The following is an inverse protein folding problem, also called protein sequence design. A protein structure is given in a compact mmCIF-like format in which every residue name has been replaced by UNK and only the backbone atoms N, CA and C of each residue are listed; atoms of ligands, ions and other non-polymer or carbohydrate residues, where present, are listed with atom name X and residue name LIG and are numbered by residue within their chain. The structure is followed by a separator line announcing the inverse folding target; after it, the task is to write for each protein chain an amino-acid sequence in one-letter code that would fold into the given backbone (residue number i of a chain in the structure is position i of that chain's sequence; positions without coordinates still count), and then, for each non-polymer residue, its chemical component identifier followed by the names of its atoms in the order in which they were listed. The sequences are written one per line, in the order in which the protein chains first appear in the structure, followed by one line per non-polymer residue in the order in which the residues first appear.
data_IF_674815844468
#
_entry.id   IF_674815844468
#
_cell.length_a   1.000
_cell.length_b   1.000
_cell.length_c   1.000
_cell.angle_alpha   90.00
_cell.angle_beta   90.00
_cell.angle_gamma   90.00
#
_symmetry.space_group_name_H-M   'P 1'
#
loop_
_entity.id
_entity.type
_entity.pdbx_description
1 polymer ?
#
# COMPACT_ATOMS: atom_id res chain seq x y z
N UNK A 1 8.76 -3.70 -18.24
CA UNK A 1 7.43 -3.51 -18.73
C UNK A 1 7.15 -3.02 -20.05
N UNK A 2 6.78 -4.19 -21.00
CA UNK A 2 6.16 -3.27 -22.01
C UNK A 2 4.94 -2.84 -21.69
N UNK A 3 4.68 -1.53 -22.70
CA UNK A 3 3.09 -1.15 -22.75
C UNK A 3 2.10 -1.72 -22.92
N UNK A 4 2.07 -3.28 -23.12
CA UNK A 4 1.14 -4.34 -23.82
C UNK A 4 0.91 -4.61 -21.85
N UNK A 5 2.27 -5.16 -21.06
CA UNK A 5 1.93 -5.25 -19.56
C UNK A 5 1.12 -4.44 -18.44
N UNK A 6 1.79 -2.76 -19.04
CA UNK A 6 0.65 -2.02 -18.20
C UNK A 6 -0.78 -1.89 -18.17
N UNK A 7 -0.70 -2.09 -19.66
CA UNK A 7 -2.47 -2.30 -20.52
C UNK A 7 -3.24 -3.52 -19.50
N UNK A 8 -2.35 -4.16 -18.61
CA UNK A 8 -3.28 -5.47 -17.81
C UNK A 8 -3.17 -5.36 -16.49
N UNK A 9 -2.22 -4.16 -15.90
CA UNK A 9 -2.19 -3.98 -14.65
C UNK A 9 -3.75 -3.45 -14.31
N UNK A 10 -4.09 -4.33 -12.81
CA UNK A 10 -4.82 -3.43 -11.97
C UNK A 10 -4.62 -1.94 -11.45
N UNK A 11 -5.93 -1.32 -10.87
CA UNK A 11 -5.04 -0.18 -10.19
C UNK A 11 -4.05 -0.12 -9.17
N UNK A 12 -3.25 0.84 -8.67
CA UNK A 12 -1.85 0.75 -8.22
C UNK A 12 -2.72 1.48 -6.97
N UNK A 13 -2.41 0.88 -5.58
CA UNK A 13 -2.23 1.86 -4.94
C UNK A 13 -1.35 1.80 -3.71
N UNK A 14 -1.03 2.58 -2.57
CA UNK A 14 -0.23 2.96 -1.54
C UNK A 14 -0.67 2.97 -0.63
N UNK A 15 -0.43 2.36 0.67
CA UNK A 15 -0.69 2.54 1.90
C UNK A 15 0.79 2.80 2.86
N UNK A 16 0.72 4.15 3.58
CA UNK A 16 1.61 4.46 4.54
C UNK A 16 1.18 4.24 6.15
N UNK A 17 1.80 3.20 6.77
CA UNK A 17 1.19 2.79 8.11
C UNK A 17 2.41 3.20 9.23
N UNK A 18 2.16 4.08 9.78
CA UNK A 18 2.18 4.54 10.77
C UNK A 18 2.61 3.51 12.53
N UNK A 19 3.75 3.28 13.36
CA UNK A 19 3.77 2.42 14.05
C UNK A 19 4.59 3.64 15.46
N UNK A 20 3.48 3.69 16.41
CA UNK A 20 4.23 4.65 17.70
C UNK A 20 5.91 4.21 18.20
N UNK A 21 6.59 5.30 18.64
CA UNK A 21 7.87 5.03 18.84
C UNK A 21 8.20 4.32 19.93
N UNK A 22 7.13 3.84 20.97
CA UNK A 22 7.37 2.38 21.84
C UNK A 22 6.71 1.60 21.84
N UNK A 23 6.68 1.61 20.27
CA UNK A 23 5.88 0.06 19.98
C UNK A 23 6.46 -0.36 18.94
N UNK A 24 7.50 -1.35 18.42
CA UNK A 24 7.69 -2.04 17.44
C UNK A 24 6.83 -2.90 16.76
N UNK A 25 6.37 -2.62 15.36
CA UNK A 25 5.91 -3.65 14.48
C UNK A 25 5.98 -4.83 14.61
N UNK A 26 5.25 -5.77 15.34
CA UNK A 26 5.06 -7.20 16.10
C UNK A 26 4.83 -7.97 14.85
N UNK A 27 4.10 -7.54 13.32
CA UNK A 27 4.33 -8.32 12.28
C UNK A 27 2.53 -9.20 12.02
N UNK A 28 2.27 -9.13 13.25
CA UNK A 28 0.65 -9.83 12.90
C UNK A 28 0.11 -9.79 12.15
N UNK A 29 0.16 -8.85 11.25
CA UNK A 29 -0.31 -8.34 10.07
C UNK A 29 0.31 -9.04 8.92
N UNK A 30 0.92 -9.36 8.77
CA UNK A 30 1.60 -9.69 7.34
C UNK A 30 1.31 -11.08 6.98
N UNK A 31 0.51 -11.98 7.57
CA UNK A 31 -0.06 -13.26 7.82
C UNK A 31 -1.07 -13.16 6.80
N UNK A 32 -1.71 -12.02 6.89
CA UNK A 32 -2.98 -11.32 5.93
C UNK A 32 -2.57 -10.90 4.85
N UNK A 33 -1.59 -10.32 4.82
CA UNK A 33 -1.00 -9.23 3.69
C UNK A 33 -0.71 -10.82 2.53
N UNK A 34 0.18 -12.17 2.81
CA UNK A 34 0.51 -13.02 2.67
C UNK A 34 -0.82 -13.65 2.04
N UNK A 35 -1.88 -13.95 2.46
CA UNK A 35 -2.97 -14.44 2.25
C UNK A 35 -3.78 -13.66 0.93
N UNK A 36 -4.02 -12.46 1.41
CA UNK A 36 -4.09 -11.56 0.11
C UNK A 36 -3.45 -11.76 -1.73
N UNK A 37 -1.95 -12.14 -1.27
CA UNK A 37 -1.09 -12.16 -2.34
C UNK A 37 -1.51 -13.47 -3.06
N UNK A 38 -1.21 -14.60 -2.03
CA UNK A 38 -1.52 -16.16 -2.38
C UNK A 38 -3.00 -16.33 -2.98
N UNK A 39 -3.85 -15.66 -2.55
CA UNK A 39 -5.17 -15.55 -3.05
C UNK A 39 -5.53 -14.60 -4.68
N UNK A 40 -4.07 -14.10 -4.76
CA UNK A 40 -4.37 -13.19 -6.17
C UNK A 40 -5.32 -12.40 -6.03
N UNK A 41 -5.39 -11.55 -5.00
CA UNK A 41 -6.50 -10.78 -4.56
C UNK A 41 -5.39 -9.31 -4.98
N UNK A 42 -4.12 -8.76 -4.44
CA UNK A 42 -3.37 -7.98 -4.34
C UNK A 42 -2.09 -8.39 -5.13
N UNK A 43 -1.19 -8.20 -5.71
CA UNK A 43 0.26 -7.90 -6.02
C UNK A 43 1.43 -7.01 -4.85
N UNK A 44 1.79 -7.15 -4.43
CA UNK A 44 2.94 -6.46 -3.82
C UNK A 44 3.70 -5.89 -4.66
N UNK A 45 4.04 -4.99 -5.39
CA UNK A 45 4.91 -4.47 -6.22
C UNK A 45 5.99 -3.60 -5.02
N UNK A 46 6.06 -3.19 -3.77
CA UNK A 46 6.90 -2.89 -3.08
C UNK A 46 6.70 -2.69 -1.96
N UNK A 47 7.44 -2.82 -0.42
CA UNK A 47 7.04 -2.42 0.99
C UNK A 47 8.40 -2.27 1.45
N UNK A 48 8.32 -1.28 2.07
CA UNK A 48 9.44 -0.55 2.43
C UNK A 48 9.17 -0.27 4.34
N UNK A 49 10.35 -1.10 5.22
CA UNK A 49 10.47 -0.46 6.29
C UNK A 49 11.20 1.06 6.31
N UNK A 50 11.16 2.20 7.24
CA UNK A 50 11.36 3.30 7.70
C UNK A 50 11.25 3.50 8.62
N UNK A 51 12.28 4.20 9.74
CA UNK A 51 12.34 5.27 10.90
C UNK A 51 12.23 6.83 10.36
N UNK A 52 11.37 7.62 11.07
CA UNK A 52 11.47 8.94 11.04
C UNK A 52 12.64 8.89 12.73
N UNK A 53 13.87 9.56 12.08
CA UNK A 53 14.67 10.52 13.62
C UNK A 53 13.91 11.58 13.78
N UNK A 54 14.56 11.84 15.27
CA UNK A 54 13.84 12.90 16.00
C UNK A 54 14.39 14.02 15.28
N UNK A 55 15.24 14.10 14.37
CA UNK A 55 15.62 15.66 13.35
C UNK A 55 15.09 15.07 12.34
N UNK A 56 13.87 14.73 11.97
CA UNK A 56 12.96 14.11 10.69
C UNK A 56 14.07 13.78 9.54
N UNK A 57 14.81 12.83 10.03
CA UNK A 57 15.63 12.44 8.71
C UNK A 57 14.83 11.01 8.67
N UNK A 58 15.30 10.75 7.54
CA UNK A 58 14.67 9.08 7.54
C UNK A 58 15.87 8.18 6.86
N UNK A 59 16.09 6.74 8.10
CA UNK A 59 16.54 5.93 7.62
C UNK A 59 15.45 4.79 7.35
N UNK A 60 16.08 4.15 6.24
CA UNK A 60 15.24 2.86 5.53
C UNK A 60 16.22 1.39 6.78
N UNK A 61 14.73 0.66 7.18
CA UNK A 61 15.00 -0.69 8.25
C UNK A 61 14.96 -1.42 7.63
N UNK A 62 16.29 -2.36 7.39
CA UNK A 62 16.21 -3.79 6.57
C UNK A 62 15.19 -4.68 7.17
N UNK A 63 14.35 -5.91 6.36
CA UNK A 63 13.34 -6.17 7.19
C UNK A 63 13.75 -7.34 7.73
N UNK A 64 14.94 -8.13 8.09
CA UNK A 64 15.24 -8.72 9.00
C UNK A 64 16.01 -8.25 10.50
N UNK A 65 16.06 -6.70 10.38
CA UNK A 65 16.14 -6.41 11.70
C UNK A 65 14.51 -5.69 12.23
N UNK A 66 14.04 -5.94 11.85
CA UNK A 66 12.65 -5.69 12.48
C UNK A 66 12.20 -7.34 13.40
N UNK A 67 12.62 -8.58 13.18
CA UNK A 67 13.02 -9.68 14.08
C UNK A 67 11.49 -10.11 14.42
N UNK A 68 10.82 -10.13 13.48
CA UNK A 68 9.64 -10.36 13.48
C UNK A 68 9.10 -11.80 13.40
N UNK A 69 8.23 -11.86 14.41
CA UNK A 69 8.65 -13.37 15.22
C UNK A 69 7.77 -14.44 14.73
N UNK A 70 6.94 -13.99 13.77
CA UNK A 70 5.97 -14.83 12.71
C UNK A 70 6.43 -15.67 11.69
N UNK A 71 7.56 -15.85 11.51
CA UNK A 71 8.26 -16.92 10.59
C UNK A 71 8.00 -16.17 8.90
N UNK A 72 7.29 -15.75 8.51
CA UNK A 72 6.65 -14.60 7.40
C UNK A 72 8.25 -14.07 6.58
N UNK A 73 8.47 -14.96 5.56
CA UNK A 73 9.35 -14.37 4.70
C UNK A 73 9.22 -13.02 3.64
N UNK A 74 9.83 -11.76 4.75
CA UNK A 74 9.05 -10.42 4.00
C UNK A 74 10.18 -9.88 3.03
N UNK A 75 11.43 -10.68 3.07
CA UNK A 75 12.33 -10.63 1.72
C UNK A 75 11.73 -11.10 0.60
N UNK A 76 10.49 -11.84 0.43
CA UNK A 76 9.66 -12.28 -0.70
C UNK A 76 8.45 -10.25 -1.33
N UNK A 77 8.48 -9.91 -0.80
CA UNK A 77 8.35 -8.71 -1.07
C UNK A 77 9.47 -7.67 -1.41
N UNK A 78 10.34 -7.57 -0.52
CA UNK A 78 11.79 -6.88 -0.65
C UNK A 78 12.36 -7.02 -2.19
N UNK A 79 12.41 -8.33 -2.65
CA UNK A 79 12.95 -8.86 -3.93
C UNK A 79 12.11 -8.41 -4.92
N UNK A 80 10.38 -8.19 -4.47
CA UNK A 80 9.68 -7.71 -5.67
C UNK A 80 9.96 -6.17 -5.69
N UNK A 81 10.55 -5.06 -5.06
CA UNK A 81 11.12 -3.89 -5.61
C UNK A 81 11.16 -3.40 -6.67
N UNK A 82 10.82 -3.48 -7.52
CA UNK A 82 11.28 -3.19 -8.94
C UNK A 82 11.86 -1.95 -9.28
N UNK A 83 12.16 -1.24 -8.20
CA UNK A 83 12.72 0.29 -8.27
C UNK A 83 11.50 1.43 -8.88
N UNK A 84 9.87 0.54 -8.38
CA UNK A 84 8.58 1.39 -8.51
C UNK A 84 8.50 2.34 -7.79
N UNK A 85 9.34 2.61 -6.59
CA UNK A 85 9.34 3.82 -5.82
C UNK A 85 10.54 5.04 -5.69
N UNK A 86 10.94 6.04 -6.00
CA UNK A 86 12.43 6.49 -6.30
C UNK A 86 12.25 6.85 -4.12
N UNK A 87 13.67 7.41 -4.59
CA UNK A 87 13.93 8.07 -2.89
C UNK A 87 13.36 9.14 -2.52
N UNK A 88 12.64 9.66 -3.54
CA UNK A 88 11.95 10.93 -3.47
C UNK A 88 10.34 10.74 -3.45
N UNK A 89 9.92 9.93 -3.91
CA UNK A 89 8.15 9.27 -3.61
C UNK A 89 8.57 8.71 -2.29
N UNK A 90 9.38 8.08 -1.22
CA UNK A 90 9.97 7.61 -0.84
C UNK A 90 9.63 9.12 0.57
N UNK A 91 10.43 9.65 0.21
CA UNK A 91 10.70 10.94 1.11
C UNK A 91 9.39 11.65 1.56
N UNK A 92 8.30 12.05 0.54
CA UNK A 92 7.19 12.35 0.55
C UNK A 92 6.07 12.02 0.93
N UNK A 93 6.18 10.23 1.23
CA UNK A 93 5.48 8.97 1.49
C UNK A 93 5.68 9.18 3.07
N UNK A 94 6.89 8.92 3.19
CA UNK A 94 7.25 9.26 4.83
C UNK A 94 7.18 10.80 5.51
N UNK A 95 6.96 11.76 4.87
CA UNK A 95 7.01 13.19 5.38
C UNK A 95 5.89 13.29 6.50
N UNK A 96 4.92 12.51 6.21
CA UNK A 96 3.54 12.41 6.89
C UNK A 96 3.58 11.73 8.60
N UNK A 97 4.46 11.10 8.25
CA UNK A 97 4.92 10.25 9.54
C UNK A 97 5.31 11.53 10.80
N UNK A 98 5.41 10.97 12.33
CA UNK A 98 5.68 11.60 13.32
C UNK A 98 7.83 11.81 13.78
N UNK A 99 7.96 12.47 14.28
CA UNK A 99 9.53 12.22 14.50
C UNK A 99 9.58 10.82 15.99
N UNK A 100 10.10 10.32 15.32
CA UNK A 100 10.05 9.26 15.99
C UNK A 100 9.51 8.17 16.35
N UNK A 101 8.64 8.08 15.24
CA UNK A 101 7.66 6.57 15.01
C UNK A 101 8.56 6.08 13.56
N UNK A 102 7.94 5.08 13.25
CA UNK A 102 8.69 3.68 12.56
C UNK A 102 7.08 3.92 11.65
N UNK A 103 7.70 3.63 10.09
CA UNK A 103 6.34 3.30 9.43
C UNK A 103 6.77 2.35 8.50
N UNK A 104 5.74 1.88 7.53
CA UNK A 104 5.51 0.54 6.82
C UNK A 104 4.71 1.23 5.36
N UNK A 105 5.45 1.72 4.17
CA UNK A 105 4.78 1.88 2.91
C UNK A 105 4.92 0.66 2.73
N UNK A 106 3.68 0.35 1.64
CA UNK A 106 3.47 -0.83 1.15
C UNK A 106 2.69 -0.21 -0.27
N UNK A 107 2.87 -0.54 -1.66
CA UNK A 107 2.79 -0.19 -2.79
C UNK A 107 1.97 -1.82 -3.59
N UNK A 108 0.89 -1.40 -3.96
CA UNK A 108 0.26 -2.73 -4.52
C UNK A 108 -0.98 -2.90 -5.53
N UNK A 109 -0.83 -3.82 -6.49
CA UNK A 109 -1.95 -3.90 -7.59
C UNK A 109 -3.28 -4.34 -6.96
N UNK A 110 -4.10 -3.64 -7.02
CA UNK A 110 -5.48 -4.48 -7.15
C UNK A 110 -5.86 -5.36 -8.48
N UNK A 111 -5.39 -6.30 -8.30
CA UNK A 111 -5.42 -7.44 -9.24
C UNK A 111 -6.79 -8.23 -9.40
N UNK A 112 -8.01 -8.22 -8.35
CA UNK A 112 -9.48 -8.35 -8.41
C UNK A 112 -9.99 -7.16 -9.71
N UNK A 113 -9.15 -6.15 -9.48
CA UNK A 113 -9.84 -5.05 -10.50
C UNK A 113 -9.24 -4.93 -11.94
N UNK A 114 -8.26 -5.58 -12.55
CA UNK A 114 -7.33 -5.59 -13.54
C UNK A 114 -7.92 -6.09 -14.46
N UNK A 115 -8.72 -6.74 -15.12
CA UNK A 115 -9.89 -7.72 -15.99
C UNK A 115 -10.90 -6.26 -16.11
N UNK A 116 -11.15 -5.61 -15.36
CA UNK A 116 -12.27 -4.60 -15.52
C UNK A 116 -11.16 -3.35 -16.12
N UNK A 117 -10.23 -2.91 -15.23
CA UNK A 117 -9.69 -1.79 -15.61
C UNK A 117 -8.91 -1.89 -17.43
N UNK A 118 -8.42 -3.53 -17.72
CA UNK A 118 -7.91 -3.41 -18.65
C UNK A 118 -9.13 -3.52 -20.01
N UNK A 119 -10.15 -3.92 -19.47
CA UNK A 119 -11.03 -3.95 -20.46
C UNK A 119 -11.73 -2.18 -20.76
N UNK A 120 -11.61 -1.60 -20.13
CA UNK A 120 -12.02 0.22 -20.06
C UNK A 120 -10.81 0.76 -20.67
N UNK A 121 -9.68 0.39 -20.56
CA UNK A 121 -8.48 1.05 -21.24
C UNK A 121 -8.11 0.72 -22.62
N UNK A 122 -8.75 -0.90 -23.00
CA UNK A 122 -9.24 -1.55 -24.82
C UNK A 122 -9.85 -0.31 -25.34
N UNK A 123 -10.99 0.06 -24.51
CA UNK A 123 -12.06 1.14 -25.08
C UNK A 123 -11.75 2.17 -25.66
N UNK A 124 -10.59 2.89 -24.99
CA UNK A 124 -9.93 4.16 -24.56
C UNK A 124 -10.03 5.00 -23.56
N UNK A 125 -11.05 4.41 -22.70
CA UNK A 125 -10.96 4.93 -21.20
C UNK A 125 -10.20 5.22 -20.51
N UNK A 126 -9.93 6.17 -20.09
CA UNK A 126 -8.62 6.72 -18.84
C UNK A 126 -9.52 6.84 -17.48
N UNK A 127 -8.35 6.65 -16.76
CA UNK A 127 -8.85 6.33 -15.08
C UNK A 127 -8.34 7.91 -14.82
N UNK A 128 -9.44 9.19 -14.57
CA UNK A 128 -9.43 10.53 -14.20
C UNK A 128 -9.15 11.13 -12.84
N UNK A 129 -9.55 10.69 -11.79
CA UNK A 129 -9.49 10.41 -10.48
C UNK A 129 -9.52 9.00 -9.74
N UNK A 130 -8.90 8.71 -8.58
CA UNK A 130 -9.12 7.53 -7.38
C UNK A 130 -8.71 8.07 -6.29
N UNK A 131 -9.29 7.56 -5.15
CA UNK A 131 -9.33 7.87 -3.89
C UNK A 131 -9.93 6.87 -3.04
N UNK A 132 -10.45 7.18 -2.16
CA UNK A 132 -10.98 6.34 -0.82
C UNK A 132 -11.89 7.05 -0.22
N UNK A 133 -13.33 6.84 -0.56
CA UNK A 133 -14.66 7.50 0.08
C UNK A 133 -14.94 7.27 1.61
N UNK A 134 -15.06 8.48 2.53
CA UNK A 134 -14.75 7.82 4.10
C UNK A 134 -16.21 6.84 4.23
N UNK A 135 -16.32 6.27 4.46
CA UNK A 135 -17.66 5.25 5.09
C UNK A 135 -18.58 5.49 6.20
N UNK A 136 -18.20 6.72 7.19
CA UNK A 136 -19.31 8.26 7.60
C UNK A 136 -19.93 8.53 6.50
N UNK A 137 -19.35 9.27 5.50
CA UNK A 137 -19.96 9.72 4.64
C UNK A 137 -21.05 8.82 3.23
N UNK A 138 -20.71 7.76 3.15
CA UNK A 138 -21.70 6.65 2.54
C UNK A 138 -23.16 6.36 3.75
N UNK A 139 -22.46 6.46 4.85
CA UNK A 139 -23.91 5.92 6.04
C UNK A 139 -24.94 6.95 6.32
N UNK A 140 -23.99 8.65 6.03
CA UNK A 140 -24.89 9.79 6.00
C UNK A 140 -26.03 9.58 4.96
N UNK A 141 -25.53 9.46 3.63
CA UNK A 141 -25.80 9.56 2.65
C UNK A 141 -26.86 8.61 2.26
N UNK A 142 -27.26 7.29 2.86
CA UNK A 142 -28.08 6.39 2.76
C UNK A 142 -29.06 6.77 3.71
N UNK A 143 -28.89 7.61 5.54
CA UNK A 143 -29.65 7.72 5.70
C UNK A 143 -30.51 8.97 5.24
N UNK A 144 -29.95 9.92 5.01
CA UNK A 144 -31.05 10.92 3.88
C UNK A 144 -31.65 10.25 2.66
N UNK A 145 -31.04 8.99 2.36
CA UNK A 145 -32.28 8.44 1.00
C UNK A 145 -33.45 8.15 2.06
N UNK A 146 -33.43 6.86 3.11
CA UNK A 146 -34.03 6.21 3.76
C UNK A 146 -34.93 7.65 4.72
N UNK A 147 -34.70 8.47 4.98
CA UNK A 147 -35.44 9.72 5.62
C UNK A 147 -36.16 10.71 4.14
N UNK A 148 -36.01 10.23 3.14
CA UNK A 148 -36.53 11.19 1.96
C UNK A 148 -37.66 10.10 1.42
N UNK A 149 -37.66 9.10 1.78
CA UNK A 149 -38.85 8.01 0.98
C UNK A 149 -40.06 7.44 2.26
#
# INVERSE_FOLDING_TARGET
MNDTEFDELGPIDYLVVEFPADRKPDGSALPHLVDLVERGIIRVLDLVFVRKEADGSLAGIAVEDLGFEGGVDVTLFAEAATGLIDRTDLEEAASVLEPGCSGAILVYENCWAAPFASALRREGAQLVASGRIPVQGILAALDALDSAS
#
